data_IF_090894664125
#
_entry.id   IF_090894664125
#
_cell.length_a   1.000
_cell.length_b   1.000
_cell.length_c   1.000
_cell.angle_alpha   90.00
_cell.angle_beta   90.00
_cell.angle_gamma   90.00
#
_symmetry.space_group_name_H-M   'P 1'
#
loop_
_entity.id
_entity.type
_entity.pdbx_description
1 polymer ?
#
# COMPACT_ATOMS: atom_id res chain seq x y z
N UNK A 1 3.49 15.66 -11.87
CA UNK A 1 2.69 15.80 -9.65
C UNK A 1 1.39 15.50 -9.73
N UNK A 2 1.28 14.04 -8.99
CA UNK A 2 0.15 13.45 -8.75
C UNK A 2 -0.96 14.11 -8.58
N UNK A 3 -1.98 14.02 -9.06
CA UNK A 3 -3.18 14.98 -9.36
C UNK A 3 -4.40 14.91 -7.49
N UNK A 4 -3.67 13.41 -7.42
CA UNK A 4 -4.47 13.59 -5.83
C UNK A 4 -3.56 14.05 -4.70
N UNK A 5 -2.44 14.75 -4.80
CA UNK A 5 -1.34 15.07 -3.99
C UNK A 5 -1.44 16.57 -3.63
N UNK A 6 -2.12 16.80 -2.42
CA UNK A 6 -1.80 18.31 -2.06
C UNK A 6 -0.40 19.38 -2.19
N UNK A 7 -0.31 20.02 -2.69
CA UNK A 7 0.93 20.86 -3.00
C UNK A 7 1.08 20.53 -4.15
N UNK A 8 0.75 20.00 -5.26
CA UNK A 8 1.54 20.29 -6.31
C UNK A 8 2.68 19.31 -6.61
N UNK A 9 2.65 17.96 -5.95
CA UNK A 9 3.43 17.41 -5.75
C UNK A 9 5.03 17.13 -4.88
N UNK A 10 4.94 18.61 -4.29
CA UNK A 10 5.95 18.51 -3.41
C UNK A 10 6.18 18.00 -2.51
N UNK A 11 7.07 16.74 -2.06
CA UNK A 11 7.07 15.40 -1.37
C UNK A 11 8.29 16.20 -0.09
N UNK A 12 8.00 16.67 1.04
CA UNK A 12 8.54 17.00 2.30
C UNK A 12 9.26 15.68 2.83
N UNK A 13 10.50 16.09 3.74
CA UNK A 13 10.88 14.87 4.32
C UNK A 13 9.98 13.91 5.10
N UNK A 14 8.88 14.78 5.68
CA UNK A 14 7.86 13.86 6.61
C UNK A 14 7.47 12.91 5.35
N UNK A 15 7.16 12.82 4.23
CA UNK A 15 6.38 11.95 3.36
C UNK A 15 6.84 10.52 2.51
N UNK A 16 8.60 11.29 2.93
CA UNK A 16 9.67 10.07 2.30
C UNK A 16 9.93 9.14 4.20
N UNK A 17 10.29 9.79 4.74
CA UNK A 17 9.93 8.92 6.16
C UNK A 17 8.63 8.18 6.37
N UNK A 18 7.02 8.59 6.01
CA UNK A 18 5.93 7.50 6.24
C UNK A 18 6.41 6.77 5.26
N UNK A 19 6.35 6.94 3.97
CA UNK A 19 6.76 5.28 2.87
C UNK A 19 7.67 4.95 3.07
N UNK A 20 9.03 5.12 3.55
CA UNK A 20 10.08 4.65 3.82
C UNK A 20 10.41 3.96 4.99
N UNK A 21 9.81 4.54 6.02
CA UNK A 21 10.34 4.15 7.30
C UNK A 21 9.38 2.87 8.15
N UNK A 22 8.57 2.21 7.20
CA UNK A 22 8.38 0.53 7.39
C UNK A 22 9.33 -0.18 6.86
N UNK A 23 10.05 -0.09 5.67
CA UNK A 23 11.20 -0.73 5.06
C UNK A 23 12.22 -0.23 5.56
N UNK A 24 12.62 0.52 6.27
CA UNK A 24 13.71 0.96 7.06
C UNK A 24 13.55 -0.18 8.01
N UNK A 25 12.57 -0.22 8.91
CA UNK A 25 12.60 -0.81 10.08
C UNK A 25 12.96 -2.25 10.00
N UNK A 26 12.15 -2.96 8.99
CA UNK A 26 12.04 -4.12 7.92
C UNK A 26 13.74 -4.51 7.86
N UNK A 27 14.46 -3.48 6.92
CA UNK A 27 15.85 -4.00 6.74
C UNK A 27 16.52 -3.51 8.35
N UNK A 28 16.99 -3.26 8.91
CA UNK A 28 17.22 -2.83 10.23
C UNK A 28 16.58 -4.22 11.24
N UNK A 29 15.57 -4.47 11.01
CA UNK A 29 15.28 -5.63 11.52
C UNK A 29 16.18 -7.26 11.36
N UNK A 30 16.03 -7.55 9.78
CA UNK A 30 16.47 -8.47 8.89
C UNK A 30 18.03 -8.03 9.75
N UNK A 31 18.67 -7.39 9.45
CA UNK A 31 20.25 -7.43 10.11
C UNK A 31 20.88 -8.18 11.43
N UNK A 32 19.77 -8.14 12.18
CA UNK A 32 19.70 -8.93 13.94
C UNK A 32 19.07 -9.84 13.63
N UNK A 33 18.09 -10.47 12.78
CA UNK A 33 17.43 -11.93 12.68
C UNK A 33 17.38 -12.83 11.81
N UNK A 34 17.46 -14.05 12.15
CA UNK A 34 17.40 -15.15 11.23
C UNK A 34 16.88 -14.98 10.16
N UNK A 35 15.52 -14.75 10.12
CA UNK A 35 14.07 -14.48 9.34
C UNK A 35 14.32 -13.58 8.09
N UNK A 36 15.40 -13.51 7.93
CA UNK A 36 15.63 -12.58 6.41
C UNK A 36 14.75 -12.78 5.09
N UNK A 37 14.43 -14.21 4.89
CA UNK A 37 13.22 -14.45 3.41
C UNK A 37 12.19 -13.47 4.40
N UNK A 38 11.58 -13.99 5.10
CA UNK A 38 10.10 -13.52 5.45
C UNK A 38 9.82 -12.17 5.67
N UNK A 39 11.13 -11.21 6.24
CA UNK A 39 11.40 -9.73 6.44
C UNK A 39 11.33 -9.28 5.11
N UNK A 40 12.30 -9.76 4.37
CA UNK A 40 12.25 -9.38 2.48
C UNK A 40 11.50 -9.29 1.84
N UNK A 41 10.16 -10.35 1.68
CA UNK A 41 8.60 -10.29 1.16
C UNK A 41 7.97 -9.21 2.02
N UNK A 42 8.19 -8.88 3.77
CA UNK A 42 7.42 -8.24 4.18
C UNK A 42 7.76 -6.50 3.82
N UNK A 43 8.99 -6.31 3.59
CA UNK A 43 9.56 -5.65 2.60
C UNK A 43 9.55 -5.28 1.48
N UNK A 44 9.05 -5.79 0.45
CA UNK A 44 8.80 -5.61 -0.61
C UNK A 44 7.46 -5.27 -0.64
N UNK A 45 6.05 -5.88 0.30
CA UNK A 45 5.13 -5.64 0.64
C UNK A 45 5.05 -4.38 1.08
N UNK A 46 5.56 -3.61 1.81
CA UNK A 46 5.51 -2.28 2.01
C UNK A 46 5.39 -1.13 1.11
N UNK A 47 6.49 -1.58 0.73
CA UNK A 47 6.70 -0.26 -1.02
C UNK A 47 5.43 -1.24 -2.03
N UNK A 48 5.19 -2.11 -2.43
CA UNK A 48 3.59 -1.97 -3.00
C UNK A 48 3.14 -2.18 -2.66
N UNK A 49 2.49 -1.54 -1.36
CA UNK A 49 1.45 -1.05 -0.71
C UNK A 49 1.42 0.06 -1.12
N UNK A 50 2.48 1.08 -0.44
CA UNK A 50 2.47 2.50 -0.95
C UNK A 50 2.46 2.67 -2.71
N UNK A 51 2.60 1.79 -3.83
CA UNK A 51 2.87 1.80 -4.90
C UNK A 51 1.32 1.84 -5.67
N UNK A 52 0.91 0.34 -4.70
CA UNK A 52 -0.52 0.28 -5.07
C UNK A 52 -1.15 1.56 -4.81
N UNK A 53 -1.46 2.05 -3.23
CA UNK A 53 -2.22 2.96 -2.97
C UNK A 53 -2.23 4.12 -4.22
N UNK A 54 -0.93 4.59 -4.28
CA UNK A 54 -0.96 5.79 -4.79
C UNK A 54 -1.40 5.26 -6.46
N UNK A 55 -1.13 4.40 -6.86
CA UNK A 55 -1.47 4.44 -8.75
C UNK A 55 -3.19 4.08 -8.38
N UNK A 56 -3.25 3.07 -7.75
CA UNK A 56 -4.97 3.09 -7.48
C UNK A 56 -5.92 4.28 -7.32
N UNK A 57 -5.12 5.21 -6.48
CA UNK A 57 -5.69 6.83 -6.32
C UNK A 57 -6.09 7.75 -8.07
N UNK A 58 -4.49 7.33 -8.42
CA UNK A 58 -4.09 8.14 -9.64
C UNK A 58 -5.31 7.70 -10.62
N UNK A 59 -4.93 6.44 -10.79
CA UNK A 59 -6.08 5.68 -12.30
C UNK A 59 -7.17 5.87 -11.85
N UNK A 60 -7.56 5.49 -10.64
CA UNK A 60 -9.43 5.35 -10.20
C UNK A 60 -9.83 7.17 -10.57
N UNK A 61 -9.25 8.22 -9.98
CA UNK A 61 -9.69 9.26 -10.40
C UNK A 61 -9.95 9.13 -11.64
N UNK A 62 -9.21 9.47 -12.80
CA UNK A 62 -8.95 9.25 -14.40
C UNK A 62 -10.16 9.13 -14.66
N UNK A 63 -9.69 7.31 -14.55
CA UNK A 63 -10.38 5.90 -15.47
C UNK A 63 -11.36 5.83 -14.45
N UNK A 64 -11.55 5.98 -12.99
CA UNK A 64 -12.91 5.07 -12.39
C UNK A 64 -14.24 5.73 -13.35
N UNK A 65 -14.93 4.79 -13.70
CA UNK A 65 -16.37 4.55 -13.91
C UNK A 65 -17.01 4.26 -13.04
N UNK A 66 -16.83 4.02 -12.16
CA UNK A 66 -17.77 3.54 -11.22
C UNK A 66 -17.15 3.22 -9.70
N UNK A 67 -17.18 4.48 -9.07
CA UNK A 67 -16.61 4.64 -7.50
C UNK A 67 -17.31 4.37 -6.70
N UNK A 68 -17.07 4.05 -5.55
CA UNK A 68 -18.34 3.59 -4.17
C UNK A 68 -17.43 3.56 -3.04
N UNK A 69 -18.10 4.07 -2.06
CA UNK A 69 -17.14 4.46 -0.96
C UNK A 69 -17.55 3.29 -0.01
N UNK A 70 -15.67 2.58 0.42
CA UNK A 70 -15.54 1.19 0.93
C UNK A 70 -16.48 0.96 1.81
N UNK A 71 -17.10 1.59 3.03
CA UNK A 71 -17.82 1.37 4.07
C UNK A 71 -19.13 0.98 3.76
N UNK A 72 -20.14 1.36 2.96
CA UNK A 72 -21.34 1.52 2.65
C UNK A 72 -21.56 0.75 1.54
N UNK A 73 -20.62 0.59 0.24
CA UNK A 73 -20.60 0.22 -1.25
C UNK A 73 -21.69 1.47 -2.09
N UNK A 74 -22.00 2.09 -1.55
CA UNK A 74 -22.72 3.74 -2.49
C UNK A 74 -22.33 4.43 -3.54
N UNK A 75 -22.55 4.52 -4.79
CA UNK A 75 -22.05 5.20 -5.14
C UNK A 75 -21.17 6.60 -5.03
N UNK A 76 -20.23 7.30 -5.10
CA UNK A 76 -19.86 8.21 -4.71
C UNK A 76 -19.23 9.39 -5.92
N UNK A 77 -19.18 10.33 -5.88
CA UNK A 77 -17.75 11.14 -7.15
C UNK A 77 -16.56 10.41 -7.33
N UNK A 78 -15.63 10.57 -8.42
CA UNK A 78 -14.49 9.86 -8.21
C UNK A 78 -13.81 11.36 -7.44
N UNK A 79 -12.71 10.56 -6.71
CA UNK A 79 -11.74 11.67 -5.61
C UNK A 79 -12.55 11.84 -4.00
N UNK A 80 -13.56 10.97 -4.10
CA UNK A 80 -14.41 11.24 -2.19
C UNK A 80 -13.21 10.36 -1.66
N UNK A 81 -13.11 10.88 -0.57
CA UNK A 81 -12.16 10.20 0.63
C UNK A 81 -12.83 8.95 0.95
N UNK A 82 -11.55 7.78 0.89
CA UNK A 82 -12.01 6.36 0.86
C UNK A 82 -12.93 5.83 -0.37
N UNK A 83 -13.03 6.40 -1.13
CA UNK A 83 -14.01 5.81 -2.15
C UNK A 83 -12.95 4.86 -3.13
N UNK A 84 -12.95 3.70 -3.70
CA UNK A 84 -12.57 2.88 -4.25
C UNK A 84 -13.26 2.70 -5.62
N UNK A 85 -12.46 2.35 -6.98
CA UNK A 85 -12.81 1.86 -8.25
C UNK A 85 -12.46 0.37 -8.39
N UNK A 86 -12.92 -0.18 -9.25
CA UNK A 86 -12.48 -1.39 -10.01
C UNK A 86 -10.97 -1.53 -11.01
N UNK A 87 -11.19 0.32 -11.83
CA UNK A 87 -10.23 0.07 -12.51
C UNK A 87 -8.62 0.50 -11.53
N UNK A 88 -9.30 1.34 -10.45
CA UNK A 88 -8.32 1.74 -9.43
C UNK A 88 -7.63 0.61 -9.30
N UNK A 89 -8.21 0.19 -8.34
CA UNK A 89 -8.03 -1.09 -7.66
C UNK A 89 -7.10 -1.96 -8.69
N UNK A 90 -7.53 -2.65 -10.00
CA UNK A 90 -6.45 -3.21 -10.55
C UNK A 90 -5.38 -2.96 -11.10
N UNK A 91 -5.32 -1.36 -11.01
CA UNK A 91 -3.83 -0.89 -11.59
C UNK A 91 -3.28 -0.56 -10.33
N UNK A 92 -3.67 -0.67 -9.18
CA UNK A 92 -3.03 -0.86 -7.83
C UNK A 92 -2.60 -2.36 -7.88
N UNK A 93 -3.04 -3.51 -7.79
CA UNK A 93 -2.66 -4.69 -7.92
C UNK A 93 -1.79 -4.85 -9.12
N UNK A 94 -1.63 -4.29 -10.40
CA UNK A 94 -0.44 -4.45 -11.58
C UNK A 94 0.31 -3.55 -10.96
N UNK A 95 0.56 -2.54 -9.96
CA UNK A 95 1.69 -2.23 -9.19
C UNK A 95 2.16 -2.83 -8.42
N UNK A 96 1.64 -3.56 -7.37
CA UNK A 96 1.89 -4.22 -6.43
C UNK A 96 2.36 -5.41 -6.88
N UNK A 97 2.55 -6.36 -7.93
CA UNK A 97 2.07 -7.01 -8.34
C UNK A 97 4.06 -7.38 -9.77
N UNK A 98 4.11 -5.70 -10.25
CA UNK A 98 5.34 -5.65 -10.59
C UNK A 98 6.42 -5.60 -9.54
N UNK A 99 6.17 -5.08 -8.25
CA UNK A 99 7.22 -4.61 -7.54
C UNK A 99 7.40 -6.11 -6.84
N UNK A 100 6.34 -6.89 -6.76
CA UNK A 100 6.82 -8.14 -6.06
C UNK A 100 7.53 -9.22 -6.79
N UNK A 101 6.97 -9.13 -8.11
CA UNK A 101 7.56 -9.48 -9.74
C UNK A 101 9.26 -9.18 -9.60
N UNK A 102 9.81 -8.05 -9.69
CA UNK A 102 10.81 -7.41 -10.06
C UNK A 102 11.47 -7.85 -8.49
N UNK A 103 11.41 -8.37 -7.01
CA UNK A 103 11.72 -8.70 -5.93
C UNK A 103 11.82 -10.49 -6.44
N UNK A 104 11.11 -11.12 -7.14
CA UNK A 104 11.00 -12.30 -7.78
C UNK A 104 12.42 -12.60 -8.25
N UNK A 105 12.39 -11.72 -9.49
CA UNK A 105 13.26 -11.82 -10.75
C UNK A 105 14.86 -11.46 -10.35
N UNK A 106 14.91 -10.63 -9.10
CA UNK A 106 16.60 -10.14 -8.90
C UNK A 106 16.38 -11.17 -7.60
N UNK A 107 15.75 -12.28 -7.61
CA UNK A 107 16.11 -12.98 -6.22
C UNK A 107 16.18 -12.79 -5.00
N UNK A 108 15.39 -11.44 -5.03
CA UNK A 108 15.50 -10.30 -3.33
C UNK A 108 14.19 -11.36 -2.49
N UNK A 109 13.66 -11.86 -3.21
CA UNK A 109 12.22 -12.90 -2.57
C UNK A 109 12.28 -14.12 -3.22
N UNK A 110 12.00 -15.16 -2.57
CA UNK A 110 11.48 -16.68 -3.66
C UNK A 110 10.14 -16.33 -4.25
N UNK A 111 9.45 -16.75 -5.63
CA UNK A 111 8.65 -17.22 -5.99
C UNK A 111 7.66 -17.32 -5.57
N UNK A 112 7.37 -18.10 -4.05
CA UNK A 112 6.24 -18.04 -3.25
C UNK A 112 6.03 -16.82 -2.28
N UNK A 113 6.46 -15.86 -2.49
CA UNK A 113 7.05 -14.58 -1.92
C UNK A 113 5.96 -13.69 -2.65
N UNK A 114 5.46 -14.00 -3.94
CA UNK A 114 4.50 -13.33 -4.77
C UNK A 114 2.68 -13.11 -4.05
N UNK A 115 2.50 -14.23 -3.52
CA UNK A 115 1.39 -14.07 -3.24
C UNK A 115 1.23 -13.06 -1.93
N UNK A 116 1.99 -13.48 -0.56
CA UNK A 116 1.93 -12.76 0.24
C UNK A 116 2.00 -11.17 0.23
N UNK A 117 2.75 -10.89 -0.67
CA UNK A 117 3.35 -9.72 -0.92
C UNK A 117 2.05 -9.18 -1.60
N UNK A 118 1.19 -9.72 -2.99
CA UNK A 118 0.10 -8.88 -3.38
C UNK A 118 -0.62 -9.20 -2.24
N UNK A 119 -1.19 -9.80 -1.87
CA UNK A 119 -1.81 -9.90 -0.38
C UNK A 119 -1.69 -8.88 0.34
N UNK A 120 -0.75 -8.47 0.87
CA UNK A 120 -0.63 -7.35 1.45
C UNK A 120 -0.43 -6.03 1.40
N UNK A 121 -0.09 -5.58 -0.01
CA UNK A 121 -0.48 -4.49 -0.63
C UNK A 121 -1.72 -4.32 -0.61
N UNK A 122 -3.06 -5.46 -1.03
CA UNK A 122 -3.96 -5.23 -1.21
C UNK A 122 -4.77 -4.82 0.24
N UNK A 123 -4.52 -5.47 0.97
CA UNK A 123 -4.99 -5.38 2.42
C UNK A 123 -4.51 -3.79 3.06
N UNK A 124 -3.23 -3.62 2.90
CA UNK A 124 -2.81 -2.56 3.53
C UNK A 124 -3.70 -1.10 2.68
N UNK A 125 -3.98 -1.45 1.42
CA UNK A 125 -4.10 0.16 0.73
C UNK A 125 -5.46 0.08 0.99
N UNK A 126 -7.05 -1.19 0.92
CA UNK A 126 -7.55 -1.35 1.33
C UNK A 126 -8.38 -0.69 2.91
N UNK A 127 -6.92 -0.59 3.47
CA UNK A 127 -7.00 0.10 5.14
C UNK A 127 -7.24 1.31 5.25
N UNK A 128 -6.52 2.01 3.74
CA UNK A 128 -6.51 3.22 3.38
C UNK A 128 -7.69 3.79 3.67
N UNK A 129 -8.50 3.12 2.49
CA UNK A 129 -9.96 3.46 1.68
C UNK A 129 -10.74 3.77 3.16
N UNK A 130 -10.51 2.24 4.21
CA UNK A 130 -11.68 2.35 5.11
C UNK A 130 -11.04 3.29 6.19
N UNK A 131 -10.58 3.95 6.82
CA UNK A 131 -9.58 4.31 7.62
C UNK A 131 -10.21 6.23 6.60
N UNK A 132 -9.51 6.47 5.50
CA UNK A 132 -10.01 7.76 4.81
C UNK A 132 -11.94 7.76 5.13
N UNK A 133 -12.80 6.71 4.50
CA UNK A 133 -13.87 7.09 4.79
C UNK A 133 -14.58 6.92 6.49
N UNK A 134 -14.14 6.26 7.10
CA UNK A 134 -14.42 6.31 8.42
C UNK A 134 -14.13 7.26 9.40
N UNK A 135 -12.72 8.09 9.21
CA UNK A 135 -12.58 9.26 9.52
C UNK A 135 -12.43 10.32 9.67
N UNK A 136 -13.05 10.49 7.72
CA UNK A 136 -13.08 11.97 6.78
C UNK A 136 -13.60 12.78 8.11
N UNK A 137 -14.65 12.72 8.99
CA UNK A 137 -15.22 13.93 10.12
C UNK A 137 -14.28 14.28 10.91
N UNK A 138 -13.04 13.53 11.38
CA UNK A 138 -12.65 13.68 12.75
C UNK A 138 -11.51 14.73 12.24
N UNK A 139 -10.70 14.15 11.20
CA UNK A 139 -9.65 14.89 10.81
C UNK A 139 -8.20 14.54 11.84
N UNK A 140 -7.91 13.63 12.53
CA UNK A 140 -7.54 13.58 13.62
C UNK A 140 -5.64 12.89 12.90
N UNK A 141 -5.85 12.20 12.38
CA UNK A 141 -4.53 11.74 11.52
C UNK A 141 -4.05 12.47 10.05
N UNK A 142 -2.81 13.02 10.37
CA UNK A 142 -1.96 13.76 9.44
C UNK A 142 -1.65 12.50 7.74
N UNK A 143 -2.14 12.76 6.56
CA UNK A 143 -2.27 11.69 5.32
C UNK A 143 -0.65 10.81 5.53
N UNK A 144 -0.17 11.73 5.93
CA UNK A 144 1.51 11.01 5.89
C UNK A 144 1.21 9.66 7.22
N UNK A 145 0.63 9.86 8.01
CA UNK A 145 0.72 9.12 8.89
C UNK A 145 -0.59 7.89 8.69
N UNK A 146 -1.20 7.86 8.00
CA UNK A 146 -2.23 6.66 7.52
C UNK A 146 -1.29 6.39 6.21
N UNK A 147 -0.76 7.08 5.62
CA UNK A 147 0.27 6.07 4.47
C UNK A 147 1.50 5.65 5.30
N UNK A 148 1.99 5.78 6.22
CA UNK A 148 2.86 5.16 7.26
C UNK A 148 1.95 3.95 7.77
N UNK A 149 1.10 3.84 8.25
CA UNK A 149 -0.07 2.88 8.88
C UNK A 149 0.17 1.74 8.17
N UNK A 150 -0.64 1.87 6.60
CA UNK A 150 -1.06 1.15 5.42
C UNK A 150 0.17 0.67 5.09
N UNK A 151 1.71 0.86 5.04
CA UNK A 151 2.78 0.21 4.63
C UNK A 151 3.04 -0.67 5.76
N UNK A 152 2.65 -0.18 7.02
CA UNK A 152 2.79 -1.41 8.22
C UNK A 152 1.83 -2.18 8.24
N UNK A 153 0.45 -1.99 7.67
CA UNK A 153 -0.32 -3.23 7.54
C UNK A 153 -0.24 -4.53 6.86
N UNK A 154 -0.11 -3.97 5.33
CA UNK A 154 0.40 -4.32 4.49
C UNK A 154 1.85 -5.15 4.83
N UNK A 155 2.96 -4.66 4.96
CA UNK A 155 4.09 -5.32 5.26
C UNK A 155 3.46 -6.76 6.78
N UNK A 156 3.17 -5.97 7.46
CA UNK A 156 2.42 -7.12 8.82
C UNK A 156 1.78 -8.93 8.27
N UNK A 157 0.73 -8.44 7.39
CA UNK A 157 -0.20 -9.05 6.43
C UNK A 157 0.63 -10.25 5.83
N UNK A 158 1.84 -9.26 4.75
CA UNK A 158 2.43 -10.04 4.08
C UNK A 158 3.60 -10.98 5.13
N UNK A 159 4.08 -10.30 6.17
CA UNK A 159 5.14 -11.28 7.14
C UNK A 159 4.13 -12.60 7.75
N UNK A 160 3.03 -12.79 7.98
CA UNK A 160 1.96 -13.66 8.67
C UNK A 160 1.85 -14.24 8.03
N UNK A 161 1.70 -14.25 6.41
CA UNK A 161 1.67 -15.07 5.39
C UNK A 161 2.72 -15.51 4.79
N UNK A 162 3.49 -15.06 5.02
CA UNK A 162 5.15 -15.53 4.38
C UNK A 162 5.43 -16.99 5.79
N UNK A 163 5.18 -16.46 6.51
CA UNK A 163 5.60 -17.39 8.15
C UNK A 163 4.85 -18.79 7.80
N UNK A 164 3.67 -18.86 7.11
CA UNK A 164 2.97 -20.27 7.08
C UNK A 164 3.59 -20.73 5.72
N UNK A 165 3.92 -19.87 4.60
CA UNK A 165 4.32 -20.26 2.99
C UNK A 165 5.55 -20.45 3.06
N UNK A 166 6.60 -20.02 3.60
CA UNK A 166 7.91 -20.09 3.60
C UNK A 166 8.43 -20.72 4.45
#
# INVERSE_FOLDING_TARGET
AGIAQEKGGSRGAKNALANCGTGLFLVLLAAVTPHQTWLAVAFVAAFATAAFDTVSSEIGQVYGRRTVLITSLRPVPPGTEGAISLEGTVAGMAAALLLGGLGVLTGFIPPMGLGPVAAGAFVGAMGESYMGAALESIKLLDNEMVNFLNTVVGAGVALALAAVVL
#
